data_IF_357342583561
#
_entry.id   IF_357342583561
#
_cell.length_a   1.000
_cell.length_b   1.000
_cell.length_c   1.000
_cell.angle_alpha   90.00
_cell.angle_beta   90.00
_cell.angle_gamma   90.00
#
_symmetry.space_group_name_H-M   'P 1'
#
loop_
_entity.id
_entity.type
_entity.pdbx_description
1 polymer ?
#
# COMPACT_ATOMS: atom_id res chain seq x y z
N UNK A 1 -39.28 6.49 36.28
CA UNK A 1 -38.64 4.87 36.10
C UNK A 1 -38.01 4.89 34.57
N UNK A 2 -37.37 5.43 33.93
CA UNK A 2 -36.75 5.33 32.44
C UNK A 2 -35.23 5.30 32.45
N UNK A 3 -34.54 4.42 32.00
CA UNK A 3 -33.57 3.29 32.10
C UNK A 3 -32.37 4.49 31.54
N UNK A 4 -31.02 4.56 32.03
CA UNK A 4 -30.00 5.03 31.95
C UNK A 4 -29.50 3.73 30.67
N UNK A 5 -29.44 4.19 29.88
CA UNK A 5 -28.33 3.37 28.53
C UNK A 5 -26.82 3.30 29.28
N UNK A 6 -26.63 1.94 29.54
CA UNK A 6 -24.98 1.74 29.70
C UNK A 6 -24.24 2.32 28.98
N UNK A 7 -23.11 3.31 29.57
CA UNK A 7 -22.01 3.78 28.52
C UNK A 7 -21.04 2.64 27.90
N UNK A 8 -21.67 1.94 26.63
CA UNK A 8 -20.46 1.64 25.61
C UNK A 8 -19.33 1.95 25.49
N UNK A 9 -18.31 1.13 26.27
CA UNK A 9 -16.73 1.77 26.38
C UNK A 9 -16.18 2.67 24.99
N UNK A 10 -15.81 3.43 25.79
CA UNK A 10 -15.39 4.37 24.05
C UNK A 10 -14.30 3.57 23.30
N UNK A 11 -13.83 3.17 24.30
CA UNK A 11 -12.18 2.19 23.80
C UNK A 11 -12.39 1.03 23.05
N UNK A 12 -13.75 0.41 23.11
CA UNK A 12 -14.13 -0.55 21.84
C UNK A 12 -14.80 -0.35 20.97
N UNK A 13 -15.57 1.05 20.63
CA UNK A 13 -15.82 1.84 19.59
C UNK A 13 -14.28 2.55 18.55
N UNK A 14 -13.70 2.72 19.31
CA UNK A 14 -12.33 3.21 18.63
C UNK A 14 -11.71 2.11 18.68
N UNK A 15 -11.82 0.84 19.28
CA UNK A 15 -11.07 0.19 18.90
C UNK A 15 -11.65 -0.75 17.79
N UNK A 16 -13.16 -0.85 17.65
CA UNK A 16 -13.74 -1.58 16.49
C UNK A 16 -13.85 -0.74 15.34
N UNK A 17 -13.53 1.06 15.40
CA UNK A 17 -13.50 1.37 14.07
C UNK A 17 -11.65 1.10 13.38
N UNK A 18 -11.29 1.08 14.17
CA UNK A 18 -9.43 0.96 13.60
C UNK A 18 -9.31 -0.88 13.30
N UNK A 19 -10.31 -1.30 13.97
CA UNK A 19 -10.00 -2.84 13.25
C UNK A 19 -10.79 -2.70 12.13
N UNK A 20 -12.29 -1.77 12.24
CA UNK A 20 -13.01 -2.01 10.78
C UNK A 20 -12.15 -1.22 9.33
N UNK A 21 -11.38 -0.73 10.34
CA UNK A 21 -10.14 0.42 8.94
C UNK A 21 -9.13 -0.31 8.85
N UNK A 22 -8.60 -1.17 9.46
CA UNK A 22 -7.53 -2.68 9.45
C UNK A 22 -8.17 -3.37 8.38
N UNK A 23 -9.04 -3.72 8.99
CA UNK A 23 -10.09 -4.87 8.45
C UNK A 23 -10.45 -4.43 6.88
N UNK A 24 -10.45 -2.82 6.47
CA UNK A 24 -10.71 -2.55 4.92
C UNK A 24 -9.22 -3.06 4.24
N UNK A 25 -8.31 -3.48 5.01
CA UNK A 25 -7.27 -3.81 4.25
C UNK A 25 -7.02 -5.18 4.34
N UNK A 26 -8.31 -5.82 4.28
CA UNK A 26 -8.69 -6.94 4.19
C UNK A 26 -7.74 -7.42 2.74
N UNK A 27 -6.94 -8.63 2.55
CA UNK A 27 -6.22 -9.14 1.34
C UNK A 27 -6.90 -9.19 -0.08
N UNK A 28 -6.18 -8.49 -0.59
CA UNK A 28 -6.72 -7.33 -1.71
C UNK A 28 -7.27 -8.63 -3.18
N UNK A 29 -8.31 -7.80 -3.15
CA UNK A 29 -8.87 -8.97 -3.94
C UNK A 29 -8.84 -8.63 -5.68
N UNK A 30 -7.48 -9.54 -5.73
CA UNK A 30 -6.80 -9.80 -6.82
C UNK A 30 -7.41 -9.97 -8.42
N UNK A 31 -8.69 -10.39 -8.51
CA UNK A 31 -9.82 -10.37 -9.51
C UNK A 31 -9.94 -9.39 -10.41
N UNK A 32 -9.62 -8.04 -10.15
CA UNK A 32 -9.56 -6.95 -11.13
C UNK A 32 -8.61 -6.90 -11.83
N UNK A 33 -7.32 -6.96 -11.41
CA UNK A 33 -5.94 -7.07 -11.88
C UNK A 33 -5.72 -8.23 -12.80
N UNK A 34 -6.28 -9.65 -12.09
CA UNK A 34 -6.22 -10.67 -13.42
C UNK A 34 -7.19 -10.56 -14.26
N UNK A 35 -8.39 -10.15 -14.33
CA UNK A 35 -8.96 -9.31 -15.40
C UNK A 35 -8.65 -8.43 -16.53
N UNK A 36 -8.05 -7.42 -15.64
CA UNK A 36 -6.92 -6.41 -16.35
C UNK A 36 -5.61 -6.97 -17.32
N UNK A 37 -4.68 -7.54 -16.03
CA UNK A 37 -3.45 -7.76 -16.53
C UNK A 37 -3.54 -9.33 -16.94
N UNK A 38 -4.32 -10.15 -16.99
CA UNK A 38 -4.16 -11.74 -16.85
C UNK A 38 -3.18 -12.28 -14.99
N UNK A 39 -3.76 -13.55 -14.90
CA UNK A 39 -3.08 -14.09 -14.21
C UNK A 39 -1.37 -14.31 -14.93
N UNK A 40 -1.46 -14.91 -16.20
CA UNK A 40 -0.63 -15.03 -17.29
C UNK A 40 0.62 -14.09 -16.48
N UNK A 41 0.52 -13.06 -16.48
CA UNK A 41 1.54 -11.47 -16.64
C UNK A 41 2.04 -11.29 -15.46
N UNK A 42 0.73 -11.26 -13.99
CA UNK A 42 0.97 -11.38 -13.12
C UNK A 42 2.04 -12.52 -12.69
N UNK A 43 1.94 -13.33 -12.79
CA UNK A 43 2.99 -14.92 -12.22
C UNK A 43 4.09 -14.32 -13.35
N UNK A 44 4.46 -13.44 -14.29
CA UNK A 44 5.74 -13.55 -15.22
C UNK A 44 6.02 -12.35 -14.46
N UNK A 45 6.07 -11.48 -13.63
CA UNK A 45 6.30 -10.35 -13.03
C UNK A 45 6.61 -10.38 -12.05
N UNK A 46 5.81 -11.61 -11.03
CA UNK A 46 6.56 -12.43 -9.60
C UNK A 46 7.87 -13.64 -9.87
N UNK A 47 7.78 -13.97 -11.18
CA UNK A 47 8.92 -14.53 -11.24
C UNK A 47 10.20 -13.63 -11.61
N UNK A 48 9.77 -12.89 -12.42
CA UNK A 48 10.67 -11.72 -12.18
C UNK A 48 11.66 -10.72 -11.26
N UNK A 49 10.87 -10.76 -10.16
CA UNK A 49 10.77 -10.29 -8.49
C UNK A 49 11.49 -11.30 -8.10
N UNK A 50 11.91 -12.38 -8.43
CA UNK A 50 12.41 -13.50 -7.35
C UNK A 50 11.23 -14.07 -6.45
N UNK A 51 9.96 -14.49 -7.17
CA UNK A 51 9.04 -15.39 -6.53
C UNK A 51 8.51 -13.90 -5.28
N UNK A 52 8.59 -12.91 -5.04
CA UNK A 52 7.99 -12.39 -3.75
C UNK A 52 7.04 -11.66 -4.68
N UNK A 53 6.05 -11.42 -3.47
CA UNK A 53 4.93 -11.04 -3.82
C UNK A 53 4.99 -9.44 -4.40
N UNK A 54 4.07 -9.50 -5.52
CA UNK A 54 3.57 -7.96 -5.92
C UNK A 54 2.62 -7.48 -5.19
N UNK A 55 2.98 -5.75 -5.64
CA UNK A 55 2.18 -4.72 -5.04
C UNK A 55 0.96 -4.33 -5.71
N UNK A 56 -0.49 -4.21 -5.12
CA UNK A 56 -1.64 -4.07 -5.79
C UNK A 56 -1.90 -2.97 -5.23
N UNK A 57 -2.16 -1.55 -6.60
CA UNK A 57 -2.83 -0.80 -5.66
C UNK A 57 -4.25 -0.35 -6.25
N UNK A 58 -5.19 -0.04 -5.73
CA UNK A 58 -6.15 0.09 -5.90
C UNK A 58 -7.03 1.76 -5.72
N UNK A 59 -8.01 2.78 -6.40
CA UNK A 59 -8.51 3.45 -6.27
C UNK A 59 -9.41 3.02 -7.07
N UNK A 60 -10.91 3.26 -6.73
CA UNK A 60 -12.65 2.98 -7.24
C UNK A 60 -11.78 1.62 -8.51
N UNK A 61 -11.90 2.68 -9.89
CA UNK A 61 -11.66 1.21 -11.28
C UNK A 61 -10.24 1.95 -11.60
N UNK A 62 -9.16 2.99 -10.53
CA UNK A 62 -7.60 2.78 -11.17
C UNK A 62 -6.83 1.76 -10.34
N UNK A 63 -6.38 1.30 -11.16
CA UNK A 63 -5.17 -0.41 -10.70
C UNK A 63 -3.65 0.14 -11.47
N UNK A 64 -2.71 -0.70 -10.29
CA UNK A 64 -1.67 -0.51 -10.53
C UNK A 64 -0.88 -1.84 -10.15
N UNK A 65 -0.04 -2.26 -10.45
CA UNK A 65 0.82 -3.36 -10.09
C UNK A 65 2.47 -2.90 -10.38
N UNK A 66 3.20 -2.68 -8.93
CA UNK A 66 3.96 -2.68 -8.53
C UNK A 66 5.08 -4.06 -8.15
N UNK A 67 6.24 -3.65 -8.45
CA UNK A 67 7.39 -4.84 -7.61
C UNK A 67 7.67 -4.73 -7.15
N UNK A 68 7.97 -5.49 -5.68
CA UNK A 68 8.38 -5.42 -4.65
C UNK A 68 9.89 -4.51 -4.36
N UNK A 69 9.89 -4.18 -3.17
CA UNK A 69 11.13 -3.43 -3.06
C UNK A 69 12.45 -4.01 -2.38
N UNK A 70 13.80 -3.49 -3.45
CA UNK A 70 15.06 -4.32 -2.84
C UNK A 70 15.70 -3.57 -1.39
N UNK A 71 16.71 -4.48 -1.07
CA UNK A 71 17.37 -2.60 -0.03
C UNK A 71 17.71 -1.75 -0.30
N UNK A 72 17.98 -1.82 -1.85
CA UNK A 72 18.37 -0.32 -2.46
C UNK A 72 17.42 0.55 -2.74
N UNK A 73 16.22 -0.13 -3.15
CA UNK A 73 15.50 1.09 -3.06
C UNK A 73 14.82 1.27 -1.76
N UNK A 74 14.73 0.85 -0.89
CA UNK A 74 14.71 0.99 0.37
C UNK A 74 15.78 2.09 0.84
N UNK A 75 16.95 2.26 1.01
CA UNK A 75 18.30 3.09 0.79
C UNK A 75 17.84 4.25 0.34
N UNK A 76 17.19 4.44 -1.22
CA UNK A 76 17.16 5.40 -1.88
C UNK A 76 15.97 6.00 -1.31
N UNK A 77 14.90 5.56 -1.01
CA UNK A 77 13.67 5.67 -0.10
C UNK A 77 14.17 6.58 0.99
N UNK A 78 15.04 6.32 2.17
CA UNK A 78 15.43 6.22 3.16
C UNK A 78 15.98 8.08 3.39
N UNK A 79 17.34 8.01 1.66
CA UNK A 79 18.17 9.62 1.56
C UNK A 79 16.59 10.16 1.00
N UNK A 80 15.79 10.05 0.36
CA UNK A 80 15.10 11.18 -0.50
C UNK A 80 14.00 11.16 1.25
N UNK A 81 13.41 10.73 1.88
CA UNK A 81 13.13 11.03 2.71
C UNK A 81 13.79 12.60 3.85
N UNK A 82 14.83 12.49 3.90
CA UNK A 82 15.89 13.39 4.70
C UNK A 82 15.89 14.05 3.76
N UNK A 83 15.47 14.67 2.48
CA UNK A 83 16.54 15.50 1.46
C UNK A 83 14.94 16.39 0.72
N UNK A 84 13.75 15.22 0.66
CA UNK A 84 12.85 15.88 -0.23
C UNK A 84 11.21 15.95 0.72
N UNK A 85 11.44 15.01 1.77
CA UNK A 85 10.31 15.10 2.79
C UNK A 85 9.50 13.23 2.61
N UNK A 86 8.52 12.93 3.35
CA UNK A 86 8.22 11.60 3.28
C UNK A 86 7.43 11.30 1.72
N UNK A 87 6.55 12.62 1.54
CA UNK A 87 5.36 12.23 0.41
C UNK A 87 5.98 12.22 -1.11
N UNK A 88 6.98 12.99 -0.97
CA UNK A 88 7.71 13.29 -2.87
C UNK A 88 8.67 11.42 -2.18
N UNK A 89 9.19 11.41 -0.88
CA UNK A 89 10.00 10.22 -0.63
C UNK A 89 9.32 8.91 -1.79
N UNK A 90 8.12 9.05 -0.86
CA UNK A 90 6.78 7.75 -1.38
C UNK A 90 6.34 8.05 -3.00
N UNK A 91 6.49 9.17 -3.49
CA UNK A 91 6.48 8.99 -4.70
C UNK A 91 7.13 8.33 -5.85
N UNK A 92 8.21 9.06 -5.40
CA UNK A 92 10.09 8.74 -5.93
C UNK A 92 9.75 7.17 -6.22
N UNK A 93 9.79 6.45 -4.81
CA UNK A 93 9.79 4.85 -4.83
C UNK A 93 8.80 4.39 -5.70
N UNK A 94 7.78 4.50 -5.67
CA UNK A 94 6.62 4.56 -6.46
C UNK A 94 6.45 4.20 -7.77
N UNK A 95 7.29 5.50 -8.36
CA UNK A 95 7.53 5.15 -9.42
C UNK A 95 8.41 4.02 -10.27
N UNK A 96 9.40 4.24 -9.29
CA UNK A 96 10.75 3.10 -9.36
C UNK A 96 10.43 1.64 -9.49
N UNK A 97 9.65 1.68 -7.99
CA UNK A 97 8.63 0.18 -8.35
C UNK A 97 7.42 -0.13 -9.51
N UNK A 98 6.90 0.65 -9.89
CA UNK A 98 6.02 0.83 -11.07
C UNK A 98 6.03 -0.07 -12.07
N UNK A 99 5.74 -1.32 -12.22
CA UNK A 99 4.89 -2.26 -13.29
C UNK A 99 4.37 -1.71 -14.70
N UNK A 100 3.21 -1.47 -14.09
CA UNK A 100 2.06 -1.33 -15.19
C UNK A 100 0.59 -0.50 -14.15
N UNK A 101 0.12 0.31 -15.27
CA UNK A 101 -0.88 0.75 -14.40
C UNK A 101 -1.37 2.17 -14.59
N UNK A 102 -2.45 2.57 -14.32
CA UNK A 102 -2.96 4.00 -14.46
C UNK A 102 -1.93 5.29 -13.47
N UNK A 103 -1.21 5.77 -14.00
CA UNK A 103 -0.15 6.79 -13.12
C UNK A 103 -1.23 8.14 -12.76
N UNK A 104 -2.24 8.05 -13.36
CA UNK A 104 -3.15 9.09 -12.28
C UNK A 104 -2.92 8.45 -10.80
N UNK A 105 -3.16 7.38 -10.52
CA UNK A 105 -2.60 6.97 -9.18
C UNK A 105 -1.89 8.07 -8.22
N UNK A 106 -0.63 8.17 -9.38
CA UNK A 106 0.25 9.24 -8.83
C UNK A 106 0.67 10.00 -9.15
N UNK A 107 0.22 10.89 -10.03
CA UNK A 107 -0.33 11.87 -10.64
C UNK A 107 -1.14 13.12 -10.06
N UNK A 108 -2.44 12.56 -9.53
CA UNK A 108 -3.61 12.82 -9.26
C UNK A 108 -3.41 13.07 -7.48
N UNK A 109 -3.60 14.12 -6.80
CA UNK A 109 -3.13 14.53 -5.66
C UNK A 109 -3.65 13.54 -4.69
N UNK A 110 -5.00 13.90 -5.25
CA UNK A 110 -6.43 13.09 -4.34
C UNK A 110 -6.08 11.60 -4.45
N UNK A 111 -5.98 10.88 -5.32
CA UNK A 111 -5.28 9.25 -6.03
C UNK A 111 -4.12 9.00 -5.01
N UNK A 112 -3.41 9.64 -5.15
CA UNK A 112 -1.82 9.48 -4.72
C UNK A 112 -2.07 9.73 -3.42
N UNK A 113 -2.98 10.46 -2.49
CA UNK A 113 -3.12 10.37 -1.24
C UNK A 113 -4.05 9.13 -0.65
N UNK A 114 -4.77 8.46 -1.84
CA UNK A 114 -5.56 7.40 -1.52
C UNK A 114 -4.47 6.05 -1.14
N UNK A 115 -3.31 5.99 -2.15
CA UNK A 115 -2.58 4.86 -2.24
C UNK A 115 -1.26 5.17 -1.20
N UNK A 116 -1.11 5.84 -0.71
CA UNK A 116 0.21 6.55 -0.42
C UNK A 116 0.33 5.89 1.06
N UNK A 117 -0.74 5.94 1.69
CA UNK A 117 -0.70 5.33 3.14
C UNK A 117 -0.54 3.73 2.91
N UNK A 118 -0.89 3.00 1.72
CA UNK A 118 -0.72 1.22 1.42
C UNK A 118 0.71 1.16 1.19
N UNK A 119 1.50 2.31 0.14
CA UNK A 119 2.68 2.02 -0.59
C UNK A 119 3.32 2.24 1.15
N UNK A 120 3.06 3.36 1.34
CA UNK A 120 4.45 3.84 2.88
C UNK A 120 4.17 2.80 4.25
N UNK A 121 3.11 2.02 4.06
CA UNK A 121 2.74 1.04 5.18
C UNK A 121 4.09 -0.37 5.17
N UNK A 122 3.58 -0.62 3.66
CA UNK A 122 4.41 -1.71 2.86
C UNK A 122 6.28 -2.00 3.12
N UNK A 123 6.46 0.28 2.50
CA UNK A 123 8.07 0.25 2.28
C UNK A 123 8.59 0.17 3.90
N UNK A 124 7.50 0.95 5.04
CA UNK A 124 7.80 0.75 6.20
C UNK A 124 8.08 -0.66 7.26
N UNK A 125 7.33 -1.11 6.52
CA UNK A 125 7.26 -2.89 7.54
C UNK A 125 8.57 -3.38 6.44
N UNK A 126 8.57 -3.58 5.12
CA UNK A 126 10.32 -4.01 4.56
C UNK A 126 10.65 -3.13 5.17
N UNK A 127 11.49 -2.04 5.64
CA UNK A 127 12.08 -1.63 6.42
C UNK A 127 12.93 -1.78 7.72
N UNK A 128 11.83 -2.17 8.23
CA UNK A 128 12.11 -3.51 9.22
C UNK A 128 12.35 -4.78 9.28
N UNK A 129 12.06 -5.21 8.49
CA UNK A 129 12.64 -6.75 8.08
C UNK A 129 13.85 -6.41 7.27
N UNK A 130 14.24 -5.56 6.75
CA UNK A 130 15.52 -5.61 5.85
C UNK A 130 17.11 -4.60 6.92
N UNK A 131 16.48 -3.95 7.88
CA UNK A 131 17.47 -2.98 8.69
C UNK A 131 17.32 -3.11 10.13
N UNK A 132 16.52 -4.22 10.60
CA UNK A 132 16.57 -4.70 12.05
C UNK A 132 17.12 -5.79 12.39
N UNK A 133 18.59 -6.07 11.91
CA UNK A 133 19.46 -7.29 12.13
C UNK A 133 20.52 -6.63 13.28
#
# INVERSE_FOLDING_TARGET
MKESGKPSNLKTVFANRKAKEVEKLKENDTTPFVERFTQKKLDEWKELSGGRKLIYLKHENDLAVLRPPTADDLGDYMEAIGTNGLSKAVAMVTEQLWLDGDIILIEDEEKFISVFLQINNILEGKKAEFFRA
#
